data_IF_212241900868
#
_entry.id   IF_212241900868
#
_cell.length_a   1.000
_cell.length_b   1.000
_cell.length_c   1.000
_cell.angle_alpha   90.00
_cell.angle_beta   90.00
_cell.angle_gamma   90.00
#
_symmetry.space_group_name_H-M   'P 1'
#
loop_
_entity.id
_entity.type
_entity.pdbx_description
1 polymer ?
#
# COMPACT_ATOMS: atom_id res chain seq x y z
N UNK A 1 29.75 13.66 11.44
CA UNK A 1 28.82 12.99 12.25
C UNK A 1 28.79 11.63 11.48
N UNK A 2 29.37 10.77 12.32
CA UNK A 2 29.53 9.30 11.36
C UNK A 2 28.21 8.40 12.12
N UNK A 3 27.84 8.15 10.99
CA UNK A 3 26.48 7.49 10.95
C UNK A 3 27.24 5.91 11.40
N UNK A 4 26.85 5.33 12.39
CA UNK A 4 27.38 3.44 13.01
C UNK A 4 26.16 2.97 12.10
N UNK A 5 26.50 2.74 10.94
CA UNK A 5 26.29 1.29 10.52
C UNK A 5 25.90 0.06 11.41
N UNK A 6 24.49 -0.46 12.20
CA UNK A 6 24.72 -1.00 13.18
C UNK A 6 24.41 -2.59 11.82
N UNK A 7 25.68 -3.41 12.06
CA UNK A 7 25.87 -4.62 11.42
C UNK A 7 25.00 -5.80 11.56
N UNK A 8 24.77 -6.51 10.83
CA UNK A 8 23.81 -7.56 10.56
C UNK A 8 23.91 -8.60 11.26
N UNK A 9 22.87 -8.87 11.77
CA UNK A 9 22.35 -10.15 12.18
C UNK A 9 21.54 -10.46 10.96
N UNK A 10 22.39 -11.90 10.89
CA UNK A 10 21.95 -13.23 10.32
C UNK A 10 20.09 -13.71 10.15
N UNK A 11 19.50 -14.02 8.98
CA UNK A 11 18.14 -14.41 9.30
C UNK A 11 18.33 -15.74 10.26
N UNK A 12 17.91 -15.88 11.53
CA UNK A 12 17.70 -17.36 11.88
C UNK A 12 16.63 -17.58 11.16
N UNK A 13 16.81 -19.02 10.72
CA UNK A 13 15.98 -19.49 10.14
C UNK A 13 15.00 -20.01 11.48
N UNK A 14 13.12 -18.49 11.08
CA UNK A 14 12.43 -18.74 11.72
C UNK A 14 11.64 -19.96 11.25
N UNK A 15 11.80 -21.33 12.06
CA UNK A 15 10.96 -21.92 11.55
C UNK A 15 9.16 -21.16 13.03
N UNK A 16 8.48 -20.70 12.23
CA UNK A 16 7.44 -20.57 12.74
C UNK A 16 6.76 -21.72 13.49
N UNK A 17 7.10 -21.83 14.54
CA UNK A 17 6.25 -22.53 15.66
C UNK A 17 5.11 -22.76 15.25
N UNK A 18 4.03 -23.21 15.19
CA UNK A 18 2.70 -22.88 14.87
C UNK A 18 2.14 -22.37 16.60
N UNK A 19 1.87 -20.80 16.69
CA UNK A 19 0.93 -20.10 17.56
C UNK A 19 -0.44 -21.35 17.89
N UNK A 20 -0.60 -21.18 19.02
CA UNK A 20 -2.15 -22.31 19.38
C UNK A 20 -2.83 -22.09 18.35
N UNK A 21 -3.46 -22.91 17.48
CA UNK A 21 -4.83 -22.64 15.95
C UNK A 21 -5.66 -22.17 17.03
N UNK A 22 -6.01 -20.36 16.13
CA UNK A 22 -7.02 -19.90 16.30
C UNK A 22 -8.63 -20.42 16.16
N UNK A 23 -9.36 -20.35 17.33
CA UNK A 23 -10.46 -21.13 17.09
C UNK A 23 -11.99 -20.12 16.09
N UNK A 24 -11.38 -20.61 14.95
CA UNK A 24 -12.74 -19.93 14.03
C UNK A 24 -14.16 -19.77 14.13
N UNK A 25 -14.65 -18.56 14.34
CA UNK A 25 -16.04 -18.57 14.17
C UNK A 25 -16.90 -19.65 13.18
N UNK A 26 -18.27 -19.86 13.76
CA UNK A 26 -18.79 -20.67 13.04
C UNK A 26 -19.47 -19.60 11.24
N UNK A 27 -19.57 -18.68 11.49
CA UNK A 27 -19.63 -17.83 10.28
C UNK A 27 -18.83 -18.39 9.70
N UNK A 28 -17.42 -17.83 10.09
CA UNK A 28 -15.88 -17.65 8.90
C UNK A 28 -15.79 -19.45 8.59
N UNK A 29 -16.39 -20.62 8.99
CA UNK A 29 -16.06 -22.06 8.80
C UNK A 29 -17.37 -22.17 7.71
N UNK A 30 -18.50 -21.26 7.68
CA UNK A 30 -19.42 -21.49 6.83
C UNK A 30 -19.25 -20.71 5.40
N UNK A 31 -18.26 -19.28 6.01
CA UNK A 31 -18.62 -18.78 4.42
C UNK A 31 -17.51 -19.72 3.52
N UNK A 32 -16.32 -20.60 4.19
CA UNK A 32 -15.33 -20.89 3.61
C UNK A 32 -16.16 -22.04 2.91
N UNK A 33 -16.67 -22.99 3.82
CA UNK A 33 -17.74 -24.30 3.32
C UNK A 33 -18.19 -24.01 1.92
N UNK A 34 -18.83 -22.43 1.59
CA UNK A 34 -20.09 -22.10 1.20
C UNK A 34 -19.22 -21.73 -0.07
N UNK A 35 -18.30 -21.10 0.18
CA UNK A 35 -17.32 -20.62 -1.33
C UNK A 35 -16.64 -22.13 -1.68
N UNK A 36 -15.90 -23.03 -0.80
CA UNK A 36 -15.03 -24.27 -1.29
C UNK A 36 -15.67 -25.43 -0.62
N UNK A 37 -17.36 -25.93 -1.65
CA UNK A 37 -17.47 -27.24 -0.38
C UNK A 37 -16.55 -28.06 -0.22
N UNK A 38 -15.47 -28.60 -0.93
CA UNK A 38 -14.71 -29.67 -0.61
C UNK A 38 -13.89 -29.43 0.65
N UNK A 39 -14.04 -28.29 1.13
CA UNK A 39 -12.55 -28.07 1.67
C UNK A 39 -13.06 -28.70 3.21
N UNK A 40 -11.52 -29.27 3.40
CA UNK A 40 -10.94 -29.93 4.29
C UNK A 40 -9.49 -29.30 5.05
N UNK A 41 -9.00 -29.86 6.58
CA UNK A 41 -7.81 -29.43 7.45
C UNK A 41 -8.37 -27.61 7.12
N UNK A 42 -9.50 -27.25 8.11
CA UNK A 42 -9.59 -25.80 7.98
C UNK A 42 -9.00 -25.53 8.98
N UNK A 43 -8.17 -24.98 9.14
CA UNK A 43 -7.10 -24.28 10.55
C UNK A 43 -7.17 -23.07 10.65
N UNK A 44 -7.39 -21.92 11.68
CA UNK A 44 -7.09 -20.99 11.94
C UNK A 44 -5.56 -20.83 12.54
N UNK A 45 -5.08 -19.77 11.40
CA UNK A 45 -3.67 -19.74 12.07
C UNK A 45 -3.87 -18.29 12.67
N UNK A 46 -4.15 -17.33 12.30
CA UNK A 46 -4.09 -15.89 13.12
C UNK A 46 -5.24 -15.29 13.19
N UNK A 47 -5.99 -14.44 14.34
CA UNK A 47 -6.96 -13.39 14.27
C UNK A 47 -6.13 -12.08 13.98
N UNK A 48 -6.46 -11.79 12.47
CA UNK A 48 -5.47 -10.56 11.90
C UNK A 48 -6.21 -8.87 12.71
N UNK A 49 -8.20 -9.21 12.88
CA UNK A 49 -8.54 -7.85 13.67
C UNK A 49 -9.60 -8.74 14.40
N UNK A 50 -9.14 -8.37 16.13
CA UNK A 50 -10.06 -8.87 16.95
C UNK A 50 -11.16 -9.00 16.85
N UNK A 51 -12.16 -10.29 16.72
CA UNK A 51 -13.57 -10.32 16.38
C UNK A 51 -14.13 -10.43 15.12
N UNK A 52 -13.18 -10.09 13.82
CA UNK A 52 -13.57 -9.47 12.68
C UNK A 52 -12.84 -10.04 11.50
N UNK A 53 -11.47 -9.97 11.86
CA UNK A 53 -10.96 -10.73 10.47
C UNK A 53 -9.74 -11.86 10.90
N UNK A 54 -9.90 -13.07 10.28
CA UNK A 54 -9.16 -14.49 10.47
C UNK A 54 -8.48 -14.76 9.21
N UNK A 55 -6.92 -15.20 9.63
CA UNK A 55 -6.05 -15.82 8.49
C UNK A 55 -6.58 -17.33 8.85
N UNK A 56 -6.48 -18.15 8.06
CA UNK A 56 -6.74 -19.65 8.08
C UNK A 56 -5.85 -20.30 6.94
N UNK A 57 -5.92 -21.53 6.86
CA UNK A 57 -5.83 -22.56 6.06
C UNK A 57 -6.95 -23.31 5.70
N UNK A 58 -7.05 -23.88 4.11
CA UNK A 58 -7.71 -25.51 4.32
C UNK A 58 -7.30 -25.84 3.08
N UNK A 59 -7.72 -27.14 2.71
CA UNK A 59 -7.49 -27.96 1.55
C UNK A 59 -8.55 -27.91 0.83
N UNK A 60 -8.52 -27.68 -0.19
CA UNK A 60 -9.64 -27.94 -1.18
C UNK A 60 -9.28 -28.20 -3.10
N UNK A 61 -9.66 -29.52 -3.45
CA UNK A 61 -9.36 -30.16 -4.96
C UNK A 61 -7.71 -30.62 -4.63
N UNK A 62 -6.88 -31.36 -3.61
CA UNK A 62 -5.75 -31.45 -3.99
C UNK A 62 -4.77 -30.17 -3.50
N UNK A 63 -5.18 -28.84 -3.03
CA UNK A 63 -4.61 -27.88 -3.14
C UNK A 63 -4.31 -27.27 -1.63
N UNK A 64 -3.53 -26.70 -1.20
CA UNK A 64 -3.26 -26.15 0.20
C UNK A 64 -3.50 -24.49 -0.30
N UNK A 65 -4.57 -23.50 0.69
CA UNK A 65 -5.15 -22.67 1.02
C UNK A 65 -4.81 -21.75 1.90
N UNK A 66 -4.39 -20.53 1.65
CA UNK A 66 -4.23 -19.26 2.54
C UNK A 66 -5.11 -18.78 2.27
N UNK A 67 -6.38 -18.48 3.31
CA UNK A 67 -7.49 -17.43 2.91
C UNK A 67 -7.29 -16.06 4.03
N UNK A 68 -7.68 -14.82 3.94
CA UNK A 68 -8.25 -14.06 4.51
C UNK A 68 -9.35 -13.95 4.91
N UNK A 69 -9.90 -13.93 5.86
CA UNK A 69 -11.69 -13.74 5.85
C UNK A 69 -12.38 -13.15 7.03
N UNK A 70 -13.27 -12.46 6.51
CA UNK A 70 -13.99 -11.14 7.43
C UNK A 70 -15.34 -12.59 7.38
N UNK A 71 -16.04 -11.11 8.96
CA UNK A 71 -17.55 -11.93 8.99
C UNK A 71 -18.29 -11.77 7.76
N UNK A 72 -18.59 -11.18 6.91
CA UNK A 72 -19.45 -11.65 5.62
C UNK A 72 -19.09 -11.97 4.14
N UNK A 73 -17.15 -12.21 4.17
CA UNK A 73 -16.83 -11.90 3.00
C UNK A 73 -15.88 -12.64 2.91
N UNK A 74 -15.19 -13.65 2.26
CA UNK A 74 -13.35 -14.35 1.95
C UNK A 74 -12.44 -12.94 1.55
N UNK A 75 -11.83 -11.91 1.97
CA UNK A 75 -11.48 -11.03 1.63
C UNK A 75 -9.98 -11.52 0.73
N UNK A 76 -9.61 -12.52 0.70
CA UNK A 76 -8.28 -13.06 -0.19
C UNK A 76 -8.15 -14.44 -0.04
N UNK A 77 -8.03 -14.95 -1.24
CA UNK A 77 -7.26 -16.60 -1.13
C UNK A 77 -5.98 -16.89 -2.19
N UNK A 78 -4.90 -17.13 -1.31
CA UNK A 78 -3.66 -17.62 -2.21
C UNK A 78 -3.68 -19.34 -2.07
N UNK A 79 -3.14 -19.62 -3.11
CA UNK A 79 -3.39 -21.11 -3.33
C UNK A 79 -1.85 -21.47 -3.56
N UNK A 80 -1.11 -22.56 -2.79
CA UNK A 80 -0.58 -22.79 -3.35
C UNK A 80 -0.13 -23.63 -4.01
N UNK A 81 0.90 -23.42 -5.14
CA UNK A 81 1.13 -24.00 -6.55
C UNK A 81 2.50 -24.89 -6.83
N UNK A 82 3.44 -24.61 -5.80
CA UNK A 82 5.16 -25.11 -5.60
C UNK A 82 5.95 -24.39 -4.90
N UNK A 83 6.74 -25.09 -4.76
CA UNK A 83 7.89 -24.31 -3.88
C UNK A 83 8.84 -23.42 -4.62
N UNK A 84 9.08 -23.97 -5.98
CA UNK A 84 10.39 -23.51 -6.85
C UNK A 84 9.67 -22.62 -7.98
N UNK A 85 10.27 -21.08 -7.91
CA UNK A 85 9.76 -20.35 -9.26
C UNK A 85 10.25 -20.83 -10.68
N UNK A 86 9.12 -21.11 -11.44
CA UNK A 86 10.01 -20.97 -12.70
C UNK A 86 10.98 -19.93 -13.06
N UNK A 87 12.00 -20.69 -13.69
CA UNK A 87 13.49 -20.29 -14.33
C UNK A 87 12.53 -18.90 -15.35
N UNK A 88 11.58 -19.19 -15.95
CA UNK A 88 11.22 -17.91 -17.13
C UNK A 88 10.95 -16.68 -16.57
N UNK A 89 10.21 -16.73 -15.10
CA UNK A 89 10.11 -16.03 -14.31
C UNK A 89 11.00 -15.00 -13.18
N UNK A 90 11.64 -16.29 -13.28
CA UNK A 90 13.19 -15.78 -12.55
C UNK A 90 13.78 -14.77 -13.61
N UNK A 91 13.99 -15.31 -14.68
CA UNK A 91 14.73 -14.32 -15.67
C UNK A 91 14.10 -13.32 -15.91
N UNK A 92 13.19 -13.19 -16.42
CA UNK A 92 12.32 -11.99 -16.45
C UNK A 92 12.34 -10.88 -15.45
N UNK A 93 12.40 -11.22 -13.96
CA UNK A 93 12.94 -10.23 -13.35
C UNK A 93 14.11 -9.76 -13.01
N UNK A 94 15.27 -10.75 -13.27
CA UNK A 94 16.32 -10.52 -13.41
C UNK A 94 16.63 -9.52 -14.79
N UNK A 95 16.09 -9.40 -16.01
CA UNK A 95 16.44 -8.43 -16.99
C UNK A 95 16.17 -7.19 -16.13
N UNK A 96 15.65 -7.08 -15.60
CA UNK A 96 14.56 -5.04 -15.01
C UNK A 96 16.13 -4.66 -14.47
N UNK A 97 15.53 -3.08 -14.08
CA UNK A 97 16.47 -2.34 -13.35
C UNK A 97 16.37 -2.60 -11.75
N UNK A 98 15.44 -3.50 -11.17
CA UNK A 98 15.22 -4.22 -9.93
C UNK A 98 16.18 -5.56 -9.81
N UNK A 99 17.29 -5.72 -10.77
CA UNK A 99 17.33 -7.46 -10.79
C UNK A 99 18.65 -7.26 -9.05
N UNK A 100 19.12 -9.04 -9.16
CA UNK A 100 20.09 -8.99 -7.82
C UNK A 100 19.53 -9.61 -6.96
N UNK A 101 18.08 -9.40 -6.22
CA UNK A 101 17.41 -10.21 -5.32
C UNK A 101 17.33 -11.69 -5.63
N UNK A 102 16.65 -12.43 -4.87
CA UNK A 102 16.09 -13.61 -4.58
C UNK A 102 14.15 -14.15 -4.57
N UNK A 103 14.15 -14.82 -4.97
CA UNK A 103 12.95 -15.07 -5.09
C UNK A 103 12.29 -16.32 -4.75
N UNK A 104 11.26 -16.39 -3.57
CA UNK A 104 10.65 -17.49 -3.17
C UNK A 104 9.64 -17.94 -2.77
N UNK A 105 9.26 -18.88 -2.77
CA UNK A 105 7.48 -18.92 -2.13
C UNK A 105 6.28 -18.85 -3.16
N UNK A 106 6.24 -19.37 -4.50
CA UNK A 106 6.16 -19.16 -5.36
C UNK A 106 4.28 -19.62 -4.83
N UNK A 107 3.96 -18.53 -5.36
CA UNK A 107 1.81 -18.90 -5.37
C UNK A 107 0.97 -18.32 -6.53
N UNK A 108 -0.48 -18.98 -6.45
CA UNK A 108 -1.36 -18.66 -7.42
C UNK A 108 -2.49 -17.40 -6.36
N UNK A 109 -2.24 -16.24 -6.63
CA UNK A 109 -3.01 -15.55 -5.71
C UNK A 109 -4.03 -14.99 -6.47
N UNK A 110 -5.70 -15.43 -5.53
CA UNK A 110 -7.04 -15.04 -5.99
C UNK A 110 -7.74 -13.93 -5.13
N UNK A 111 -7.55 -12.92 -5.72
CA UNK A 111 -8.47 -11.81 -5.34
C UNK A 111 -10.07 -12.02 -5.75
N UNK A 112 -10.51 -11.83 -5.14
CA UNK A 112 -12.09 -11.10 -5.09
C UNK A 112 -12.23 -10.30 -6.13
N UNK A 113 -12.56 -10.14 -7.32
CA UNK A 113 -12.74 -9.83 -8.40
C UNK A 113 -11.75 -9.56 -9.19
N UNK A 114 -10.65 -9.93 -8.99
CA UNK A 114 -9.42 -9.82 -9.96
C UNK A 114 -9.09 -11.35 -10.84
N UNK A 115 -8.66 -11.18 -12.30
CA UNK A 115 -7.96 -11.92 -12.76
C UNK A 115 -6.82 -12.99 -11.76
N UNK A 116 -7.02 -14.42 -11.63
CA UNK A 116 -5.92 -14.77 -11.39
C UNK A 116 -4.65 -14.17 -11.62
N UNK A 117 -3.57 -14.04 -10.93
CA UNK A 117 -2.11 -13.82 -11.05
C UNK A 117 -1.48 -14.83 -10.08
N UNK A 118 0.37 -15.09 -10.44
CA UNK A 118 0.99 -15.49 -9.71
C UNK A 118 1.79 -14.67 -8.85
N UNK A 119 2.55 -15.07 -8.01
CA UNK A 119 3.13 -14.39 -7.49
C UNK A 119 4.23 -15.11 -6.66
N UNK A 120 5.66 -14.47 -5.93
CA UNK A 120 6.49 -14.64 -5.14
C UNK A 120 6.97 -13.63 -4.09
N UNK A 121 7.68 -14.32 -3.10
CA UNK A 121 8.07 -13.44 -2.27
C UNK A 121 9.81 -12.94 -3.23
N UNK A 122 10.39 -11.56 -2.93
CA UNK A 122 11.33 -10.93 -3.32
C UNK A 122 12.56 -9.88 -2.46
N UNK A 123 13.62 -11.11 -2.06
CA UNK A 123 14.19 -9.85 -1.34
C UNK A 123 15.18 -9.98 -2.17
N UNK A 124 15.48 -8.30 -1.91
CA UNK A 124 16.03 -7.57 -2.71
C UNK A 124 16.85 -6.32 -1.91
N UNK A 125 18.41 -6.32 -1.96
CA UNK A 125 19.19 -5.54 -0.91
C UNK A 125 18.46 -5.44 0.64
N UNK A 126 17.85 -7.02 1.19
CA UNK A 126 18.09 -7.08 2.77
C UNK A 126 16.07 -6.29 2.71
N UNK A 127 15.43 -5.83 1.96
CA UNK A 127 14.13 -5.71 1.74
C UNK A 127 13.08 -6.19 1.24
N UNK A 128 12.02 -6.96 1.63
CA UNK A 128 11.32 -7.95 1.31
C UNK A 128 10.25 -6.85 0.59
N UNK A 129 9.69 -7.76 -0.61
CA UNK A 129 8.70 -7.51 -1.37
C UNK A 129 7.92 -8.83 -1.89
N UNK A 130 6.66 -8.24 -2.25
CA UNK A 130 5.78 -9.41 -3.46
C UNK A 130 5.87 -9.00 -4.35
N UNK A 131 6.08 -10.11 -5.25
CA UNK A 131 6.05 -9.79 -6.61
C UNK A 131 5.06 -10.43 -6.99
N UNK A 132 4.29 -9.48 -7.70
CA UNK A 132 3.44 -10.28 -8.80
C UNK A 132 3.52 -9.80 -10.49
N UNK A 133 3.18 -11.48 -10.77
CA UNK A 133 3.45 -11.51 -12.29
C UNK A 133 2.48 -11.21 -12.99
N UNK A 134 2.39 -10.14 -13.65
CA UNK A 134 1.21 -9.72 -14.65
C UNK A 134 1.56 -9.76 -16.08
N UNK A 135 0.38 -9.42 -16.90
CA UNK A 135 0.90 -10.40 -18.39
C UNK A 135 1.70 -9.20 -19.02
N UNK A 136 3.17 -10.18 -19.58
CA UNK A 136 4.36 -9.29 -20.22
C UNK A 136 4.76 -8.61 -19.11
N UNK A 137 4.53 -8.15 -17.83
CA UNK A 137 4.98 -7.58 -16.62
C UNK A 137 5.32 -8.30 -15.17
N UNK A 138 6.18 -6.79 -14.42
CA UNK A 138 5.97 -7.35 -13.04
C UNK A 138 5.34 -6.30 -12.29
N UNK A 139 4.92 -6.38 -11.11
CA UNK A 139 5.01 -5.38 -10.26
C UNK A 139 5.23 -5.91 -8.16
N UNK A 140 5.91 -4.87 -8.06
CA UNK A 140 6.50 -5.32 -6.49
C UNK A 140 5.82 -4.22 -5.23
N UNK A 141 5.39 -5.32 -4.39
CA UNK A 141 4.96 -3.98 -3.30
C UNK A 141 5.41 -4.60 -2.11
N UNK A 142 5.72 -3.43 -1.12
CA UNK A 142 6.96 -3.21 -0.09
C UNK A 142 5.77 -4.39 1.28
N UNK A 143 4.29 -4.48 1.32
CA UNK A 143 3.83 -5.16 2.03
C UNK A 143 3.45 -6.98 1.46
N UNK A 144 3.87 -7.99 2.07
CA UNK A 144 3.05 -8.80 2.42
C UNK A 144 1.92 -9.63 1.56
N UNK A 145 1.13 -8.69 2.84
CA UNK A 145 -0.62 -9.03 2.66
C UNK A 145 -0.90 -7.93 2.05
N UNK A 146 -2.28 -7.78 1.59
CA UNK A 146 -3.31 -7.00 1.48
C UNK A 146 -4.55 -6.90 0.97
N UNK A 147 -5.78 -6.28 1.89
CA UNK A 147 -7.02 -7.12 1.61
C UNK A 147 -7.72 -5.43 1.81
N UNK A 148 -8.97 -5.49 1.43
CA UNK A 148 -9.63 -4.26 0.97
C UNK A 148 -10.69 -4.66 2.44
N UNK A 149 -10.82 -3.87 3.63
CA UNK A 149 -12.17 -4.00 4.48
C UNK A 149 -12.81 -2.71 3.85
N UNK A 150 -14.16 -3.81 3.38
CA UNK A 150 -15.72 -2.80 2.54
C UNK A 150 -15.81 -1.61 4.05
N UNK A 151 -15.90 -1.45 5.22
CA UNK A 151 -16.45 -1.05 5.82
C UNK A 151 -15.50 -0.03 6.59
N UNK A 152 -15.94 1.02 7.31
CA UNK A 152 -14.91 1.84 8.32
C UNK A 152 -15.24 1.32 9.43
N UNK A 153 -15.98 0.72 9.90
CA UNK A 153 -16.07 -0.09 11.21
C UNK A 153 -15.39 -1.58 11.44
N UNK A 154 -14.88 -1.79 10.15
CA UNK A 154 -13.51 -2.62 10.46
C UNK A 154 -12.26 -1.72 10.76
N UNK A 155 -11.92 -0.93 10.84
CA UNK A 155 -10.46 -0.13 11.48
C UNK A 155 -10.56 0.06 12.55
N UNK A 156 -9.25 -0.05 12.78
CA UNK A 156 -9.09 0.25 14.53
C UNK A 156 -10.09 1.08 14.91
N UNK A 157 -10.35 1.12 16.32
CA UNK A 157 -11.16 2.08 16.81
C UNK A 157 -10.68 3.66 16.68
N UNK A 158 -8.90 3.51 17.17
CA UNK A 158 -8.45 5.19 17.22
C UNK A 158 -8.50 5.33 15.69
N UNK A 159 -8.55 4.57 14.78
CA UNK A 159 -8.82 5.43 13.09
C UNK A 159 -10.08 5.67 12.80
N UNK A 160 -11.14 5.23 13.70
CA UNK A 160 -12.21 5.25 13.36
C UNK A 160 -12.75 6.53 13.64
N UNK A 161 -12.40 6.83 15.05
CA UNK A 161 -12.38 8.56 16.40
C UNK A 161 -11.66 9.51 15.29
N UNK A 162 -10.23 8.77 14.89
CA UNK A 162 -9.87 10.20 13.58
C UNK A 162 -10.70 10.75 12.60
N UNK A 163 -11.21 9.17 11.63
CA UNK A 163 -12.30 9.64 10.74
C UNK A 163 -13.58 10.31 11.02
N UNK A 164 -14.22 10.11 12.19
CA UNK A 164 -15.47 10.62 13.33
C UNK A 164 -15.04 11.97 13.30
N UNK A 165 -14.24 12.63 13.90
CA UNK A 165 -13.41 13.72 14.03
C UNK A 165 -13.51 14.64 12.88
N UNK A 166 -13.10 14.29 11.49
CA UNK A 166 -12.86 15.15 9.93
C UNK A 166 -14.27 14.97 9.26
N UNK A 167 -15.26 13.72 9.41
CA UNK A 167 -16.10 13.56 8.86
C UNK A 167 -17.87 14.47 8.94
N UNK A 168 -16.43 16.24 9.24
CA UNK A 168 -17.78 16.53 9.23
C UNK A 168 -17.15 17.91 8.58
N UNK A 169 -17.70 19.17 7.92
CA UNK A 169 -17.46 20.59 7.34
C UNK A 169 -16.17 21.08 8.72
N UNK A 170 -14.97 21.41 7.66
CA UNK A 170 -14.16 22.55 8.73
C UNK A 170 -14.29 23.67 7.47
N UNK A 171 -15.10 25.32 8.21
CA UNK A 171 -15.06 26.06 7.77
C UNK A 171 -13.14 26.72 7.81
N UNK A 172 -12.70 26.66 8.81
CA UNK A 172 -11.39 27.11 9.15
C UNK A 172 -10.78 26.64 8.08
N UNK A 173 -10.30 25.44 7.90
CA UNK A 173 -9.54 24.86 6.75
C UNK A 173 -9.66 25.17 5.23
N UNK A 174 -11.47 25.11 4.85
CA UNK A 174 -11.85 25.74 3.52
C UNK A 174 -11.49 27.59 3.65
N UNK A 175 -11.50 28.27 4.08
CA UNK A 175 -11.41 29.13 4.29
C UNK A 175 -10.02 30.06 4.30
N UNK A 176 -9.23 29.01 4.49
CA UNK A 176 -7.54 28.82 4.53
C UNK A 176 -7.22 29.09 2.81
N UNK A 177 -8.30 28.52 1.99
CA UNK A 177 -7.78 27.81 0.33
C UNK A 177 -8.38 29.15 0.10
N UNK A 178 -7.88 30.01 -0.64
CA UNK A 178 -7.29 31.35 -1.09
C UNK A 178 -7.82 31.76 -2.75
N UNK A 179 -7.55 30.14 -2.86
CA UNK A 179 -7.59 30.18 -4.54
C UNK A 179 -8.82 29.91 -4.87
N UNK A 180 -10.24 29.89 -4.07
CA UNK A 180 -11.61 29.58 -4.02
C UNK A 180 -12.33 30.69 -4.30
N UNK A 181 -13.36 30.77 -4.47
CA UNK A 181 -14.47 32.28 -4.16
C UNK A 181 -15.06 31.82 -3.15
N UNK A 182 -16.03 32.86 -2.35
CA UNK A 182 -17.04 32.69 -1.92
C UNK A 182 -18.00 31.45 -1.94
N UNK A 183 -18.39 31.16 -3.16
CA UNK A 183 -19.63 30.17 -3.56
C UNK A 183 -19.51 29.12 -3.57
N UNK A 184 -18.02 28.63 -3.79
CA UNK A 184 -17.14 27.57 -3.81
C UNK A 184 -16.98 27.10 -2.64
N UNK A 185 -16.34 27.98 -1.75
CA UNK A 185 -16.12 27.71 -0.12
C UNK A 185 -17.58 27.37 0.64
N UNK A 186 -18.17 28.05 0.47
CA UNK A 186 -19.68 27.54 1.17
C UNK A 186 -20.08 26.53 0.69
N UNK A 187 -20.07 26.09 -1.03
CA UNK A 187 -20.44 24.93 -1.21
C UNK A 187 -19.87 23.67 -1.10
N UNK A 188 -18.51 23.70 -0.64
CA UNK A 188 -17.47 22.51 0.39
C UNK A 188 -18.03 22.97 1.54
N UNK A 189 -18.31 23.72 2.48
CA UNK A 189 -18.53 23.64 3.69
C UNK A 189 -19.63 23.18 3.88
N UNK A 190 -21.05 23.31 2.98
CA UNK A 190 -22.49 22.55 3.19
C UNK A 190 -21.97 21.19 2.71
N UNK A 191 -21.18 20.85 2.09
CA UNK A 191 -21.84 19.42 1.62
C UNK A 191 -20.66 18.23 2.11
N UNK A 192 -19.72 18.77 3.10
CA UNK A 192 -18.67 17.93 3.89
C UNK A 192 -17.28 18.06 3.04
N UNK A 193 -16.03 18.31 3.77
CA UNK A 193 -14.39 18.18 3.58
C UNK A 193 -14.06 17.34 2.79
N UNK A 194 -14.47 15.53 3.60
CA UNK A 194 -13.64 14.86 3.66
C UNK A 194 -14.84 13.79 3.74
N UNK A 195 -15.13 12.87 2.65
CA UNK A 195 -15.82 12.00 2.61
C UNK A 195 -15.20 10.56 2.80
N UNK A 196 -14.50 9.97 4.11
CA UNK A 196 -14.13 9.20 3.91
C UNK A 196 -14.57 7.52 3.15
N UNK A 197 -14.28 7.01 2.09
CA UNK A 197 -14.61 5.63 1.97
C UNK A 197 -13.48 4.43 2.01
N UNK A 198 -13.51 2.96 1.75
CA UNK A 198 -12.94 2.16 1.02
C UNK A 198 -11.42 2.05 2.14
N UNK A 199 -11.26 0.79 2.73
CA UNK A 199 -10.08 0.69 3.56
C UNK A 199 -9.10 -0.56 2.67
N UNK A 200 -8.24 -0.21 2.85
CA UNK A 200 -7.52 -1.74 2.34
C UNK A 200 -6.34 -1.45 4.12
N UNK A 201 -6.19 -2.70 4.59
CA UNK A 201 -5.54 -3.15 5.61
C UNK A 201 -4.06 -3.75 4.61
N UNK A 202 -3.15 -2.98 5.20
CA UNK A 202 -1.37 -4.33 4.10
C UNK A 202 -1.09 -4.73 5.28
N UNK A 203 -0.18 -5.67 5.68
CA UNK A 203 0.38 -6.84 6.69
C UNK A 203 1.59 -6.09 5.97
N UNK A 204 2.76 -5.83 7.02
CA UNK A 204 4.22 -5.62 6.71
C UNK A 204 4.54 -6.65 6.08
N UNK A 205 6.24 -7.29 5.79
CA UNK A 205 6.84 -7.95 6.14
C UNK A 205 7.30 -8.61 7.80
N UNK A 206 7.38 -7.68 8.73
CA UNK A 206 7.16 -7.45 10.20
C UNK A 206 6.18 -8.08 11.09
N UNK A 207 5.13 -8.35 10.06
CA UNK A 207 3.96 -8.31 10.62
C UNK A 207 3.10 -7.13 11.18
N UNK A 208 3.78 -6.04 10.79
CA UNK A 208 2.63 -4.89 11.50
C UNK A 208 2.01 -4.79 10.34
N UNK A 209 0.76 -3.76 10.96
CA UNK A 209 0.07 -3.65 10.00
C UNK A 209 -0.36 -2.07 9.61
N UNK A 210 -0.64 -1.92 8.40
CA UNK A 210 -0.90 -0.71 7.86
C UNK A 210 -2.37 -0.02 7.45
N UNK A 211 -2.80 0.84 7.57
CA UNK A 211 -4.36 0.94 6.72
C UNK A 211 -4.19 2.27 6.18
N UNK A 212 -4.76 1.85 4.72
CA UNK A 212 -5.02 3.29 3.84
C UNK A 212 -6.51 3.20 3.51
N UNK A 213 -6.75 4.62 3.42
CA UNK A 213 -8.44 4.98 4.46
C UNK A 213 -7.97 5.72 2.80
N UNK A 214 -9.49 5.60 1.94
CA UNK A 214 -9.67 6.47 0.84
C UNK A 214 -10.23 7.70 1.19
N UNK A 215 -9.96 8.98 0.63
CA UNK A 215 -11.20 9.93 1.12
C UNK A 215 -11.24 10.80 -0.06
N UNK A 216 -12.39 11.18 -0.24
CA UNK A 216 -13.18 12.06 -1.48
C UNK A 216 -12.99 13.69 -0.72
N UNK A 217 -12.38 14.63 -1.46
CA UNK A 217 -11.72 15.39 -0.73
C UNK A 217 -11.52 16.92 -2.07
N UNK A 218 -12.64 17.47 -2.26
CA UNK A 218 -13.06 18.79 -3.34
C UNK A 218 -13.00 18.57 -4.74
N UNK A 219 -14.05 16.97 -5.02
CA UNK A 219 -14.04 16.00 -6.29
C UNK A 219 -13.05 15.46 -6.82
N UNK A 220 -11.70 15.46 -5.90
CA UNK A 220 -10.82 14.62 -6.13
C UNK A 220 -11.39 13.29 -5.14
N UNK A 221 -11.83 12.21 -6.15
CA UNK A 221 -11.66 10.82 -5.40
C UNK A 221 -10.56 9.91 -5.20
N UNK A 222 -10.85 9.16 -4.04
CA UNK A 222 -9.77 8.30 -3.44
C UNK A 222 -8.40 8.73 -3.50
N UNK A 223 -8.01 10.22 -2.62
CA UNK A 223 -6.93 10.69 -1.95
C UNK A 223 -6.82 9.56 -1.01
N UNK A 224 -5.31 8.85 -0.53
CA UNK A 224 -5.22 8.10 0.32
C UNK A 224 -4.09 8.60 1.67
N UNK A 225 -5.32 8.55 2.60
CA UNK A 225 -4.46 8.50 3.94
C UNK A 225 -3.98 7.22 4.51
N UNK A 226 -2.72 7.30 4.79
CA UNK A 226 -1.97 6.20 5.47
C UNK A 226 -1.52 6.38 7.05
N UNK A 227 -1.73 4.75 7.66
CA UNK A 227 -2.18 5.01 9.31
C UNK A 227 -1.20 3.86 9.71
N UNK A 228 -0.82 3.70 10.42
CA UNK A 228 -0.51 2.77 11.63
C UNK A 228 -1.18 2.41 12.26
N UNK A 229 -1.04 0.79 13.10
CA UNK A 229 -2.48 0.13 13.92
C UNK A 229 -2.91 1.27 15.07
N UNK A 230 -1.61 2.07 15.55
CA UNK A 230 -1.93 3.25 16.67
C UNK A 230 -2.69 4.09 16.22
N UNK A 231 -3.15 4.05 14.99
CA UNK A 231 -3.84 5.74 14.31
C UNK A 231 -2.50 6.63 14.20
N UNK A 232 -1.62 6.13 14.29
CA UNK A 232 -0.63 7.55 13.87
C UNK A 232 -0.76 7.54 12.37
N UNK A 233 -1.14 9.22 11.93
CA UNK A 233 -1.00 8.91 10.23
C UNK A 233 0.56 9.12 9.55
N UNK A 234 1.32 8.21 8.88
CA UNK A 234 2.59 7.71 8.14
C UNK A 234 2.52 8.88 7.03
N UNK A 235 1.11 8.93 6.45
CA UNK A 235 1.47 9.63 4.99
C UNK A 235 0.08 9.81 4.66
N UNK A 236 -0.19 11.09 3.76
CA UNK A 236 -0.91 11.72 3.08
C UNK A 236 -0.72 11.79 1.82
N UNK A 237 -2.26 11.58 1.08
CA UNK A 237 -2.54 11.95 -0.46
C UNK A 237 -1.77 13.24 -1.02
N UNK A 238 -2.26 13.99 -1.80
CA UNK A 238 -1.82 15.12 -2.30
C UNK A 238 -2.91 16.45 -2.39
N UNK A 239 -3.36 16.27 -0.70
CA UNK A 239 -4.95 17.09 -0.48
C UNK A 239 -4.15 18.98 -1.04
N UNK A 240 -2.60 18.84 -0.43
CA UNK A 240 -2.19 20.22 -1.38
C UNK A 240 -2.66 20.21 -2.48
N UNK A 241 -2.08 19.40 -3.02
CA UNK A 241 -2.35 20.13 -5.08
C UNK A 241 -3.92 20.85 -5.27
N UNK A 242 -4.74 20.58 -4.56
CA UNK A 242 -5.95 20.93 -4.73
C UNK A 242 -5.76 22.91 -4.83
N UNK A 243 -5.48 23.14 -3.38
CA UNK A 243 -4.24 24.57 -3.11
C UNK A 243 -3.77 24.89 -4.76
N UNK A 244 -3.64 24.46 -5.67
CA UNK A 244 -2.80 24.96 -6.93
C UNK A 244 -3.57 25.27 -7.74
N UNK A 245 -5.04 24.53 -7.82
CA UNK A 245 -6.02 24.99 -8.80
C UNK A 245 -6.20 26.67 -8.73
N UNK A 246 -5.79 27.41 -9.89
CA UNK A 246 -6.16 28.56 -10.42
C UNK A 246 -7.15 28.68 -11.13
N UNK A 247 -7.33 27.84 -11.85
CA UNK A 247 -8.75 27.61 -12.56
C UNK A 247 -10.17 26.76 -12.04
N UNK A 248 -11.07 27.01 -12.69
CA UNK A 248 -12.54 26.09 -12.35
C UNK A 248 -12.19 25.14 -12.30
N UNK A 249 -12.76 23.63 -11.81
CA UNK A 249 -12.45 22.87 -11.68
C UNK A 249 -12.78 21.83 -13.16
N UNK A 250 -13.29 22.86 -14.32
CA UNK A 250 -13.75 21.91 -15.71
C UNK A 250 -12.41 22.79 -16.54
N UNK A 251 -11.31 23.14 -16.14
CA UNK A 251 -10.06 23.81 -17.25
C UNK A 251 -9.37 22.33 -16.06
N UNK A 252 -8.68 21.69 -17.30
CA UNK A 252 -7.37 20.69 -16.73
C UNK A 252 -5.93 21.70 -16.09
N UNK A 253 -5.99 21.43 -15.34
CA UNK A 253 -4.38 22.08 -14.64
C UNK A 253 -3.56 21.05 -14.29
N UNK A 254 -2.14 21.15 -15.27
CA UNK A 254 -1.32 19.82 -15.14
C UNK A 254 -0.80 19.47 -13.76
N UNK A 255 -1.47 18.17 -13.42
CA UNK A 255 -1.03 16.52 -12.13
C UNK A 255 -0.05 17.10 -12.26
N UNK A 256 1.01 17.82 -12.86
CA UNK A 256 2.25 17.53 -12.94
C UNK A 256 3.48 18.51 -12.77
N UNK A 257 3.45 19.40 -11.99
CA UNK A 257 4.52 20.40 -11.57
C UNK A 257 4.58 19.75 -9.86
N UNK A 258 5.74 19.85 -9.76
CA UNK A 258 6.57 19.45 -8.73
C UNK A 258 6.13 20.72 -8.11
N UNK A 259 5.73 20.17 -5.98
CA UNK A 259 6.05 21.48 -5.53
C UNK A 259 7.42 21.46 -4.52
N UNK A 260 7.98 20.54 -4.65
CA UNK A 260 9.46 21.01 -3.81
C UNK A 260 10.46 21.76 -3.87
N UNK A 261 11.24 21.67 -3.10
CA UNK A 261 12.50 23.18 -2.98
C UNK A 261 13.36 22.24 -3.67
N UNK A 262 14.37 22.85 -4.07
CA UNK A 262 15.82 22.22 -4.37
C UNK A 262 16.38 22.00 -3.51
N UNK A 263 16.23 22.21 -2.02
CA UNK A 263 16.86 21.42 -1.14
C UNK A 263 16.25 20.06 -0.68
N UNK A 264 14.64 19.88 -0.33
CA UNK A 264 14.38 18.38 -0.91
C UNK A 264 14.67 17.46 -2.38
N UNK A 265 14.41 18.42 -3.18
CA UNK A 265 14.94 17.47 -4.59
C UNK A 265 16.35 16.95 -4.27
N UNK A 266 17.45 17.91 -3.74
CA UNK A 266 19.26 17.11 -3.63
C UNK A 266 18.67 16.14 -2.11
N UNK A 267 17.94 16.07 -1.34
CA UNK A 267 18.30 15.49 -0.17
C UNK A 267 17.44 14.41 -0.71
N UNK A 268 16.28 13.75 -0.97
CA UNK A 268 15.50 12.60 -2.29
C UNK A 268 16.75 12.01 -3.01
N UNK A 269 17.24 12.52 -4.26
CA UNK A 269 18.26 12.55 -4.93
C UNK A 269 19.30 11.16 -4.29
N UNK A 270 20.05 12.66 -3.16
CA UNK A 270 20.70 11.66 -2.79
C UNK A 270 20.46 10.61 -2.00
N UNK A 271 19.63 10.45 -1.30
CA UNK A 271 18.83 9.28 -0.82
C UNK A 271 19.17 8.05 -1.07
N UNK A 272 17.72 8.82 -2.52
CA UNK A 272 17.65 7.44 -3.69
C UNK A 272 18.96 7.19 -4.21
N UNK A 273 20.42 7.59 -4.87
CA UNK A 273 21.10 7.32 -5.10
C UNK A 273 21.75 6.65 -4.56
N UNK A 274 22.24 6.85 -2.89
CA UNK A 274 22.74 5.57 -2.08
C UNK A 274 22.50 4.01 -2.05
N UNK A 275 21.07 3.97 -2.78
CA UNK A 275 20.42 2.64 -2.93
C UNK A 275 20.33 1.72 -4.04
N UNK A 276 21.45 0.81 -4.45
CA UNK A 276 21.28 -0.08 -5.49
C UNK A 276 20.15 -0.09 -6.30
N UNK A 277 18.72 -0.30 -5.94
CA UNK A 277 17.87 -0.67 -6.45
C UNK A 277 17.27 0.13 -7.65
N UNK A 278 17.87 1.63 -7.20
CA UNK A 278 17.68 2.66 -7.63
C UNK A 278 18.34 3.02 -9.29
N UNK A 279 19.42 2.43 -9.23
CA UNK A 279 20.38 2.34 -10.48
C UNK A 279 19.57 2.37 -11.70
N UNK A 280 19.57 3.01 -12.72
CA UNK A 280 19.10 2.96 -14.16
C UNK A 280 17.86 4.38 -13.94
N UNK A 281 17.27 4.61 -12.86
CA UNK A 281 16.03 5.74 -12.80
C UNK A 281 16.95 6.72 -12.81
N UNK A 282 18.32 7.15 -13.66
CA UNK A 282 18.52 8.69 -14.04
C UNK A 282 18.09 9.81 -12.92
N UNK A 283 18.73 9.49 -11.89
CA UNK A 283 17.99 10.74 -10.74
C UNK A 283 18.74 11.74 -11.27
N UNK A 284 19.67 12.09 -11.61
CA UNK A 284 20.34 13.22 -12.06
C UNK A 284 19.83 14.26 -12.75
N UNK A 285 18.71 13.23 -13.60
CA UNK A 285 17.53 14.19 -14.60
C UNK A 285 16.57 14.59 -14.12
N UNK A 286 16.56 15.92 -13.69
CA UNK A 286 15.16 16.91 -12.82
C UNK A 286 13.93 16.11 -13.33
N UNK A 287 13.70 15.46 -14.32
CA UNK A 287 12.40 14.74 -15.33
C UNK A 287 11.64 13.63 -13.91
N UNK A 288 13.02 13.01 -13.36
CA UNK A 288 11.92 11.99 -12.38
C UNK A 288 11.81 12.35 -11.23
N UNK A 289 12.36 13.88 -10.96
CA UNK A 289 11.22 15.28 -9.76
C UNK A 289 9.95 15.87 -9.98
N UNK A 290 9.77 16.05 -11.81
CA UNK A 290 9.14 16.61 -11.92
C UNK A 290 7.49 16.04 -11.44
N UNK A 291 7.09 14.85 -11.35
CA UNK A 291 6.03 14.34 -11.14
C UNK A 291 6.70 14.08 -9.28
N UNK A 292 6.97 14.91 -8.17
CA UNK A 292 7.45 14.28 -7.39
C UNK A 292 6.97 15.79 -6.16
N UNK A 293 6.52 15.26 -5.56
CA UNK A 293 5.22 16.04 -4.38
C UNK A 293 5.65 15.92 -3.14
N UNK A 294 5.37 17.29 -1.88
CA UNK A 294 4.98 17.31 -0.62
C UNK A 294 3.58 17.76 -0.73
N UNK A 295 3.68 16.57 0.15
CA UNK A 295 2.10 16.34 0.38
C UNK A 295 1.43 16.89 1.71
N UNK A 296 0.46 18.00 2.70
CA UNK A 296 0.41 18.39 3.49
C UNK A 296 -1.49 18.41 3.49
N UNK A 297 -1.34 18.06 4.92
CA UNK A 297 -2.72 18.29 5.46
C UNK A 297 -2.95 18.27 7.03
N UNK A 298 -3.49 19.47 7.60
CA UNK A 298 -2.96 19.79 9.12
C UNK A 298 -1.82 19.49 9.30
N UNK A 299 -1.17 18.91 10.52
CA UNK A 299 0.07 18.67 11.23
C UNK A 299 0.55 17.50 10.14
N UNK A 300 -0.24 17.34 9.37
CA UNK A 300 0.77 15.86 8.69
C UNK A 300 1.30 16.08 7.30
N UNK A 301 2.50 15.66 6.95
CA UNK A 301 3.46 16.22 5.86
C UNK A 301 4.08 14.59 5.37
N UNK A 302 3.26 14.59 3.72
CA UNK A 302 4.29 13.55 3.26
C UNK A 302 5.02 13.77 2.44
N UNK A 303 5.73 12.95 1.33
CA UNK A 303 6.49 12.99 0.10
C UNK A 303 5.97 11.89 -0.52
N UNK A 304 5.73 12.22 -2.05
CA UNK A 304 5.35 11.48 -3.43
C UNK A 304 6.79 11.52 -4.18
N UNK A 305 7.51 10.20 -4.64
CA UNK A 305 8.08 10.19 -5.92
C UNK A 305 7.56 8.98 -6.76
N UNK A 306 7.50 9.69 -8.47
CA UNK A 306 6.94 8.89 -9.53
C UNK A 306 8.07 9.11 -10.10
N UNK A 307 9.11 8.25 -10.18
CA UNK A 307 10.53 7.78 -11.22
C UNK A 307 10.15 6.71 -12.04
N UNK A 308 10.62 6.90 -13.11
CA UNK A 308 10.65 6.26 -14.20
C UNK A 308 11.77 6.42 -15.13
N UNK A 309 12.67 4.84 -15.81
CA UNK A 309 13.26 5.47 -16.81
C UNK A 309 12.58 4.80 -18.07
N UNK A 310 13.45 4.54 -19.17
CA UNK A 310 13.69 4.64 -20.79
C UNK A 310 13.23 3.49 -20.97
N UNK A 311 12.87 2.34 -19.93
CA UNK A 311 12.49 0.53 -20.42
C UNK A 311 11.24 0.75 -19.99
N UNK A 312 10.39 1.83 -19.69
CA UNK A 312 8.96 1.52 -18.69
C UNK A 312 8.92 1.34 -17.34
N UNK A 313 10.04 1.01 -17.05
CA UNK A 313 9.70 0.85 -15.51
C UNK A 313 9.53 2.06 -14.48
N UNK A 314 9.06 1.72 -13.51
CA UNK A 314 8.42 2.96 -12.51
C UNK A 314 8.35 2.44 -11.32
N UNK A 315 8.95 3.35 -10.74
CA UNK A 315 8.53 3.06 -8.84
C UNK A 315 7.89 4.89 -8.41
N UNK A 316 6.54 3.85 -7.77
CA UNK A 316 5.96 5.22 -7.06
C UNK A 316 6.77 4.92 -5.82
N UNK A 317 6.85 5.56 -4.78
CA UNK A 317 7.87 5.99 -3.15
C UNK A 317 6.28 6.43 -2.80
N UNK A 318 6.62 6.88 -1.64
CA UNK A 318 5.54 7.42 -0.45
C UNK A 318 6.55 7.75 0.96
N UNK A 319 6.84 8.85 1.39
CA UNK A 319 7.90 8.57 2.00
C UNK A 319 6.98 9.65 3.40
N UNK A 320 6.99 9.75 4.64
CA UNK A 320 6.62 10.19 5.69
C UNK A 320 7.40 11.74 6.22
N UNK A 321 6.70 12.17 7.08
CA UNK A 321 7.26 13.30 7.31
C UNK A 321 9.02 13.90 8.18
N UNK A 322 9.41 12.83 8.30
CA UNK A 322 10.84 12.40 8.70
C UNK A 322 11.45 11.55 7.74
N UNK A 323 10.70 11.73 6.57
CA UNK A 323 11.34 11.22 5.55
C UNK A 323 12.09 9.60 4.97
N UNK A 324 11.28 8.96 5.77
CA UNK A 324 11.32 7.57 6.16
C UNK A 324 10.08 7.23 4.72
N UNK A 325 10.69 5.73 4.18
CA UNK A 325 9.95 5.85 3.29
C UNK A 325 8.93 4.68 3.88
N UNK A 326 7.61 4.91 3.87
CA UNK A 326 6.51 3.89 4.18
C UNK A 326 5.73 3.18 3.80
N UNK A 327 5.82 3.47 1.92
CA UNK A 327 5.22 2.51 1.11
C UNK A 327 5.78 2.67 -0.21
N UNK A 328 6.35 1.54 -0.50
CA UNK A 328 6.64 2.11 -2.35
C UNK A 328 6.15 0.42 -3.01
N UNK A 329 5.60 0.99 -4.29
CA UNK A 329 5.24 0.09 -5.70
C UNK A 329 5.82 0.43 -7.00
N UNK A 330 6.63 -0.68 -7.02
CA UNK A 330 7.81 -0.98 -8.38
C UNK A 330 6.22 -1.84 -9.53
N UNK A 331 6.74 -0.77 -10.54
CA UNK A 331 5.58 -1.58 -12.22
C UNK A 331 6.34 -1.21 -13.07
N UNK A 332 6.72 -2.57 -13.65
CA UNK A 332 6.91 -2.47 -15.20
C UNK A 332 6.06 -3.45 -16.31
N UNK A 333 5.65 -2.95 -17.09
CA UNK A 333 4.07 -3.16 -17.84
C UNK A 333 4.86 -3.69 -19.38
#
# INVERSE_FOLDING_TARGET
MLIAIQGCKSPDNYIVTPESAVELPQSVRDLVYKSYPSASNLKGLSEIEKGRVYELFFESNNAGYNAIVGTSDILRVDATVGEAVPDSLVARVQSLAIRGGKLTNYRRLVYLNEQDSYGADYELNGLRYLVRFVNGGVRLTSYEKGFVTREIQDLPDVIQEYIAARNKPNPVFVNSLTNLNEVSRQYIINNNELVFSDCTTTIMPDGSKQYMVSVKFLGATSLPILFKEDGQVIWIGAFNRIRQFNQDFNGGPGFGLPNLTSKEITYFRDLLAASSQFMGFNLDNFVNFNSSFRNEYEDNRGYTFDLSNDKNERWYLCFNGNKELVYSLYSHY
#
